data_IF_410895099925
#
_entry.id   IF_410895099925
#
_cell.length_a   1.000
_cell.length_b   1.000
_cell.length_c   1.000
_cell.angle_alpha   90.00
_cell.angle_beta   90.00
_cell.angle_gamma   90.00
#
_symmetry.space_group_name_H-M   'P 1'
#
loop_
_entity.id
_entity.type
_entity.pdbx_description
1 polymer ?
#
# COMPACT_ATOMS: atom_id res chain seq x y z
N UNK A 1 1.09 44.01 17.98
CA UNK A 1 0.48 43.95 19.70
C UNK A 1 0.60 42.60 20.44
N UNK A 2 0.54 43.51 21.88
CA UNK A 2 1.41 42.12 22.85
C UNK A 2 -0.30 41.57 23.51
N UNK A 3 0.06 39.86 23.73
CA UNK A 3 -1.30 39.59 24.24
C UNK A 3 -1.74 40.01 25.07
N UNK A 4 -1.06 40.63 26.19
CA UNK A 4 -1.42 41.26 27.70
C UNK A 4 -2.44 42.08 27.41
N UNK A 5 -2.16 43.53 26.88
CA UNK A 5 -2.99 44.62 26.06
C UNK A 5 -4.14 44.44 25.83
N UNK A 6 -4.38 43.39 25.37
CA UNK A 6 -5.73 42.32 24.96
C UNK A 6 -7.13 41.93 25.70
N UNK A 7 -6.15 41.16 26.64
CA UNK A 7 -7.01 40.85 28.20
C UNK A 7 -7.32 41.67 28.91
N UNK A 8 -6.57 43.00 29.43
CA UNK A 8 -6.97 44.10 30.22
C UNK A 8 -7.88 44.37 29.69
N UNK A 9 -8.05 44.99 28.23
CA UNK A 9 -9.01 45.43 27.19
C UNK A 9 -10.48 44.96 27.43
N UNK A 10 -10.40 43.53 27.52
CA UNK A 10 -11.42 42.69 27.81
C UNK A 10 -11.98 43.02 29.03
N UNK A 11 -11.30 42.55 29.83
CA UNK A 11 -11.14 42.43 31.55
C UNK A 11 -12.15 44.36 31.67
N UNK A 12 -11.70 45.50 31.08
CA UNK A 12 -12.59 46.59 31.50
C UNK A 12 -13.60 46.81 30.75
N UNK A 13 -14.02 45.95 29.61
CA UNK A 13 -14.86 46.33 29.19
C UNK A 13 -16.36 45.65 29.75
N UNK A 14 -15.70 44.16 30.29
CA UNK A 14 -17.18 43.16 30.33
C UNK A 14 -17.10 43.09 31.82
N UNK A 15 -16.08 43.43 32.52
CA UNK A 15 -16.57 43.67 34.38
C UNK A 15 -17.77 44.58 34.47
N UNK A 16 -18.17 46.04 34.40
CA UNK A 16 -18.84 46.51 34.50
C UNK A 16 -20.41 46.22 34.31
N UNK A 17 -20.26 45.71 32.63
CA UNK A 17 -22.16 45.45 32.24
C UNK A 17 -22.50 44.19 32.81
N UNK A 18 -21.59 43.17 33.55
CA UNK A 18 -21.76 42.16 34.14
C UNK A 18 -22.63 42.43 35.41
N UNK A 19 -21.79 43.79 36.36
CA UNK A 19 -22.02 44.22 37.46
C UNK A 19 -23.71 44.70 37.21
N UNK A 20 -24.06 44.93 36.41
CA UNK A 20 -25.29 45.56 36.25
C UNK A 20 -26.86 45.13 35.52
N UNK A 21 -26.15 44.14 35.11
CA UNK A 21 -27.35 42.63 35.12
C UNK A 21 -27.72 42.00 36.59
N UNK A 22 -26.52 41.75 37.26
CA UNK A 22 -26.59 41.35 38.32
C UNK A 22 -27.49 41.89 39.77
N UNK A 23 -27.77 42.97 40.01
CA UNK A 23 -28.66 43.76 40.85
C UNK A 23 -30.40 44.08 40.71
N UNK A 24 -30.69 43.12 39.27
CA UNK A 24 -31.98 43.72 39.00
C UNK A 24 -32.79 41.85 38.74
N UNK A 25 -32.14 41.04 39.03
CA UNK A 25 -32.35 39.54 39.38
C UNK A 25 -33.36 39.13 40.59
N UNK A 26 -34.14 39.69 41.08
CA UNK A 26 -35.05 39.68 42.30
C UNK A 26 -36.11 38.75 41.17
N UNK A 27 -36.62 37.71 41.45
CA UNK A 27 -37.90 37.69 40.86
C UNK A 27 -38.14 35.53 41.39
N UNK A 28 -38.27 35.31 42.29
CA UNK A 28 -37.85 33.98 42.36
C UNK A 28 -38.80 32.77 41.35
N UNK A 29 -39.21 33.31 40.70
CA UNK A 29 -39.62 32.15 39.79
C UNK A 29 -38.96 32.35 38.38
N UNK A 30 -38.50 33.31 37.83
CA UNK A 30 -37.78 33.21 36.47
C UNK A 30 -36.34 32.34 36.71
N UNK A 31 -35.96 32.31 38.33
CA UNK A 31 -34.64 31.88 38.42
C UNK A 31 -34.29 30.08 37.91
N UNK A 32 -35.46 29.50 37.71
CA UNK A 32 -35.59 27.74 37.62
C UNK A 32 -35.88 27.77 35.98
N UNK A 33 -36.35 28.77 35.00
CA UNK A 33 -36.35 28.82 34.06
C UNK A 33 -35.16 29.07 33.44
N UNK A 34 -34.42 30.10 33.87
CA UNK A 34 -33.13 30.56 33.59
C UNK A 34 -32.52 28.83 33.79
N UNK A 35 -32.02 28.69 35.03
CA UNK A 35 -31.22 27.57 35.41
C UNK A 35 -30.90 26.60 34.39
N UNK A 36 -32.54 26.31 33.95
CA UNK A 36 -32.92 25.02 33.14
C UNK A 36 -32.09 25.32 31.73
N UNK A 37 -32.31 26.75 31.49
CA UNK A 37 -31.99 27.07 30.10
C UNK A 37 -30.36 27.24 30.31
N UNK A 38 -29.63 27.54 31.13
CA UNK A 38 -28.11 27.41 31.49
C UNK A 38 -27.95 26.26 31.68
N UNK A 39 -28.73 25.11 31.72
CA UNK A 39 -28.13 23.71 32.03
C UNK A 39 -28.17 22.98 30.75
N UNK A 40 -29.23 23.56 29.97
CA UNK A 40 -29.16 23.07 28.59
C UNK A 40 -28.29 23.26 27.99
N UNK A 41 -27.43 24.77 27.70
CA UNK A 41 -26.70 25.34 26.80
C UNK A 41 -25.32 24.93 27.17
N UNK A 42 -25.30 23.96 28.27
CA UNK A 42 -23.89 24.02 28.94
C UNK A 42 -24.07 22.55 28.76
N UNK A 43 -24.61 21.59 28.82
CA UNK A 43 -24.76 20.50 28.35
C UNK A 43 -24.82 20.24 26.73
N UNK A 44 -25.29 21.34 25.96
CA UNK A 44 -25.09 21.20 24.68
C UNK A 44 -23.96 21.51 24.26
N UNK A 45 -23.14 22.66 24.56
CA UNK A 45 -21.75 23.13 24.10
C UNK A 45 -20.94 21.99 24.87
N UNK A 46 -21.14 21.34 25.66
CA UNK A 46 -20.21 20.25 26.01
C UNK A 46 -20.17 19.19 25.25
N UNK A 47 -21.61 18.82 24.51
CA UNK A 47 -21.67 17.68 23.45
C UNK A 47 -20.74 18.16 21.86
N UNK A 48 -21.47 19.57 21.75
CA UNK A 48 -20.97 20.39 20.29
C UNK A 48 -19.11 20.24 20.76
N UNK A 49 -18.49 20.45 21.75
CA UNK A 49 -17.03 20.57 22.04
C UNK A 49 -16.66 18.64 22.18
N UNK A 50 -17.37 17.91 22.61
CA UNK A 50 -16.90 16.85 22.44
C UNK A 50 -17.15 16.35 20.76
N UNK A 51 -18.35 16.03 20.13
CA UNK A 51 -18.37 16.30 18.75
C UNK A 51 -17.21 16.89 17.68
N UNK A 52 -16.85 18.22 18.29
CA UNK A 52 -15.81 18.68 17.59
C UNK A 52 -14.71 18.06 17.86
N UNK A 53 -14.18 17.46 19.02
CA UNK A 53 -12.73 17.11 19.77
C UNK A 53 -12.65 15.58 19.07
N UNK A 54 -14.00 14.97 18.75
CA UNK A 54 -13.56 13.81 17.97
C UNK A 54 -13.51 13.72 16.88
N UNK A 55 -13.78 14.75 15.91
CA UNK A 55 -14.01 15.25 14.59
C UNK A 55 -12.24 15.53 13.77
N UNK A 56 -11.53 16.17 14.94
CA UNK A 56 -9.93 16.22 14.68
C UNK A 56 -9.29 14.92 14.20
N UNK A 57 -8.68 14.80 13.04
CA UNK A 57 -7.48 14.11 13.04
C UNK A 57 -6.50 13.55 14.48
N UNK A 58 -6.61 12.14 14.76
CA UNK A 58 -6.44 11.67 15.98
C UNK A 58 -4.80 12.35 16.06
N UNK A 59 -4.65 13.02 17.45
CA UNK A 59 -3.95 13.53 17.93
C UNK A 59 -2.29 12.32 17.85
N UNK A 60 -1.27 12.49 17.76
CA UNK A 60 -0.41 11.59 17.73
C UNK A 60 -0.13 10.93 18.90
N UNK A 61 -0.49 9.56 19.41
CA UNK A 61 0.10 9.61 20.82
C UNK A 61 1.73 9.96 21.46
N UNK A 62 1.86 11.05 22.20
CA UNK A 62 3.19 11.64 22.36
C UNK A 62 4.14 10.42 23.39
N UNK A 63 3.95 9.46 23.34
CA UNK A 63 4.35 8.31 23.88
C UNK A 63 4.98 7.01 23.64
N UNK A 64 5.52 7.34 21.91
CA UNK A 64 6.00 6.82 21.64
C UNK A 64 6.69 7.38 20.40
N UNK A 65 8.33 7.82 20.57
CA UNK A 65 8.49 8.59 19.60
C UNK A 65 7.92 8.80 17.99
N UNK A 66 7.78 9.79 17.70
CA UNK A 66 6.95 10.07 16.05
C UNK A 66 7.51 9.45 15.02
N UNK A 67 7.02 8.23 14.72
CA UNK A 67 7.67 6.95 13.64
C UNK A 67 6.53 7.73 12.32
N UNK A 68 7.27 8.10 11.84
CA UNK A 68 7.00 8.42 10.47
C UNK A 68 7.02 6.85 9.72
N UNK A 69 5.45 6.85 8.83
CA UNK A 69 5.16 5.52 8.46
C UNK A 69 4.82 6.21 7.01
N UNK A 70 5.10 5.45 6.06
CA UNK A 70 5.12 5.56 4.98
C UNK A 70 4.61 4.20 4.02
N UNK A 71 3.65 4.51 2.79
CA UNK A 71 3.04 3.08 2.54
C UNK A 71 1.47 2.65 2.90
N UNK A 72 0.88 1.73 2.82
CA UNK A 72 -0.71 1.55 2.90
C UNK A 72 -0.55 0.64 4.52
N UNK A 73 -1.75 1.06 4.93
CA UNK A 73 -2.08 0.55 6.58
C UNK A 73 -2.82 -0.64 6.27
N UNK A 74 -2.72 -1.64 7.52
CA UNK A 74 -3.58 -3.09 7.20
C UNK A 74 -5.11 -2.22 7.15
N UNK A 75 -5.53 -3.43 6.47
CA UNK A 75 -7.13 -2.78 5.81
C UNK A 75 -7.69 -1.93 5.59
N UNK A 76 -6.61 -0.86 4.91
CA UNK A 76 -6.74 0.04 3.96
C UNK A 76 -6.98 -0.51 2.40
N UNK A 77 -7.94 0.60 1.26
CA UNK A 77 -7.99 0.47 -0.02
C UNK A 77 -7.11 0.56 -0.63
N UNK A 78 -6.46 -0.25 -1.18
CA UNK A 78 -5.19 -0.30 -2.46
C UNK A 78 -5.02 0.58 -3.23
N UNK A 79 -6.45 0.67 -4.15
CA UNK A 79 -6.63 1.76 -4.97
C UNK A 79 -7.00 2.91 -4.31
N UNK A 80 -7.38 3.15 -3.38
CA UNK A 80 -7.55 4.79 -2.69
C UNK A 80 -5.66 5.17 -2.75
N UNK A 81 -5.24 4.20 -1.82
CA UNK A 81 -3.94 4.26 -1.99
C UNK A 81 -2.61 4.68 -2.96
N UNK A 82 -3.11 4.46 -4.46
CA UNK A 82 -2.47 4.46 -5.26
C UNK A 82 -2.94 5.96 -5.79
N UNK A 83 -3.92 5.88 -5.28
CA UNK A 83 -4.47 7.47 -6.52
C UNK A 83 -3.91 8.72 -5.83
N UNK A 84 -4.42 8.71 -4.47
CA UNK A 84 -3.20 9.52 -3.11
C UNK A 84 -1.78 9.65 -3.56
N UNK A 85 -1.34 8.63 -3.12
CA UNK A 85 0.77 8.38 -3.94
C UNK A 85 0.70 9.07 -5.37
N UNK A 86 -0.08 8.80 -6.21
CA UNK A 86 -0.22 9.69 -7.15
C UNK A 86 -0.41 11.10 -7.19
N UNK A 87 -1.62 11.52 -6.45
CA UNK A 87 -1.54 13.06 -6.95
C UNK A 87 -0.60 13.59 -5.55
N UNK A 88 -0.05 12.94 -4.12
CA UNK A 88 1.15 13.73 -3.98
C UNK A 88 2.24 14.22 -4.88
N UNK A 89 2.78 12.75 -5.57
CA UNK A 89 3.55 13.13 -6.46
C UNK A 89 3.41 13.84 -7.41
N UNK A 90 1.96 14.38 -8.09
CA UNK A 90 1.97 15.38 -9.05
C UNK A 90 2.30 16.69 -8.16
N UNK A 91 1.88 16.62 -6.91
CA UNK A 91 1.46 17.76 -6.00
C UNK A 91 3.16 18.39 -5.63
N UNK A 92 3.57 17.54 -5.64
CA UNK A 92 5.54 18.00 -5.46
C UNK A 92 5.94 18.99 -5.94
N UNK A 93 5.79 20.18 -5.25
CA UNK A 93 6.77 21.64 -6.09
C UNK A 93 7.70 21.34 -6.02
N UNK A 94 8.76 21.90 -7.16
CA UNK A 94 10.05 22.30 -7.01
C UNK A 94 10.86 23.25 -5.96
N UNK A 95 10.31 23.18 -4.63
CA UNK A 95 11.49 23.49 -3.99
C UNK A 95 12.98 23.64 -3.61
N UNK A 96 13.77 24.53 -2.99
CA UNK A 96 15.14 24.75 -2.91
C UNK A 96 15.42 23.03 -1.98
N UNK A 97 14.14 22.88 -1.43
CA UNK A 97 14.21 22.07 0.25
C UNK A 97 14.34 20.52 -0.81
N UNK A 98 13.71 20.45 -1.81
CA UNK A 98 14.29 19.22 -2.62
C UNK A 98 14.56 19.12 -3.73
N UNK A 99 15.86 20.05 -3.88
CA UNK A 99 16.58 19.61 -5.18
C UNK A 99 17.48 18.89 -4.61
N UNK A 100 18.03 18.48 -3.48
CA UNK A 100 19.09 17.44 -2.70
C UNK A 100 17.90 16.25 -2.86
N UNK A 101 17.04 16.21 -3.09
CA UNK A 101 15.80 15.28 -3.79
C UNK A 101 15.29 14.54 -2.04
N UNK A 102 13.80 13.47 -2.48
CA UNK A 102 13.46 13.30 -1.64
C UNK A 102 13.19 11.78 -1.78
N UNK A 103 12.52 11.16 0.09
CA UNK A 103 12.39 9.95 -0.57
C UNK A 103 11.70 9.50 -0.92
N UNK A 104 11.54 8.40 -1.71
CA UNK A 104 9.92 7.74 -1.93
C UNK A 104 10.12 6.07 -2.00
N UNK A 105 8.96 5.26 -1.37
CA UNK A 105 8.40 4.24 -1.68
C UNK A 105 7.93 3.92 -2.86
N UNK A 106 8.86 2.94 -3.67
CA UNK A 106 8.51 2.31 -5.21
C UNK A 106 7.78 0.92 -4.57
N UNK A 107 6.23 0.80 -5.09
CA UNK A 107 5.95 -0.45 -5.22
C UNK A 107 5.89 -1.22 -6.49
N UNK A 108 6.62 -2.07 -6.41
CA UNK A 108 6.43 -2.72 -7.95
C UNK A 108 5.12 -3.81 -8.11
N UNK A 109 4.58 -3.68 -9.16
CA UNK A 109 3.44 -4.61 -9.68
C UNK A 109 3.61 -6.18 -9.63
N UNK A 110 4.97 -6.67 -9.54
CA UNK A 110 5.29 -8.02 -9.90
C UNK A 110 6.76 -8.34 -8.77
N UNK A 111 6.87 -9.57 -8.40
CA UNK A 111 7.84 -9.80 -7.54
C UNK A 111 8.69 -9.42 -8.89
N UNK A 112 10.28 -9.32 -8.64
CA UNK A 112 11.52 -8.76 -9.61
C UNK A 112 12.68 -9.94 -9.19
N UNK A 113 13.42 -9.94 -10.36
CA UNK A 113 14.70 -10.36 -9.98
C UNK A 113 16.01 -9.05 -9.50
N UNK A 114 17.11 -9.51 -8.91
CA UNK A 114 18.44 -8.30 -8.62
C UNK A 114 18.03 -7.70 -10.56
N UNK A 115 18.47 -8.26 -11.12
CA UNK A 115 18.98 -7.74 -12.40
C UNK A 115 18.02 -6.81 -12.91
N UNK A 116 16.41 -7.33 -12.92
CA UNK A 116 15.65 -6.41 -13.42
C UNK A 116 15.21 -5.62 -12.90
N UNK A 117 15.54 -5.88 -11.43
CA UNK A 117 14.78 -3.95 -10.76
C UNK A 117 16.28 -3.47 -11.29
N UNK A 118 17.17 -3.38 -11.36
CA UNK A 118 17.91 -2.55 -11.77
C UNK A 118 17.71 -1.86 -13.33
N UNK A 119 17.40 -2.56 -14.50
CA UNK A 119 16.30 -1.65 -15.44
C UNK A 119 15.61 -1.16 -15.00
N UNK A 120 14.28 -1.47 -13.99
CA UNK A 120 13.66 -0.79 -13.52
C UNK A 120 14.17 0.52 -12.71
N UNK A 121 14.44 0.89 -11.82
CA UNK A 121 15.11 2.06 -11.06
C UNK A 121 15.83 2.62 -11.52
N UNK A 122 16.64 2.23 -13.18
CA UNK A 122 17.69 2.75 -13.75
C UNK A 122 18.69 3.44 -12.65
N UNK A 123 19.27 4.66 -12.97
CA UNK A 123 20.38 5.02 -12.21
C UNK A 123 19.63 5.96 -11.11
N UNK A 124 18.77 5.54 -10.67
CA UNK A 124 18.27 6.28 -9.29
C UNK A 124 18.76 5.86 -8.02
N UNK A 125 19.39 6.23 -6.87
CA UNK A 125 19.82 6.61 -5.82
C UNK A 125 18.94 5.04 -4.54
N UNK A 126 19.02 3.99 -4.73
CA UNK A 126 18.65 3.02 -3.83
C UNK A 126 18.80 3.06 -2.66
N UNK A 127 18.18 3.28 -1.70
CA UNK A 127 18.40 2.74 -0.26
C UNK A 127 18.49 1.46 0.84
N UNK A 128 17.23 1.04 0.12
CA UNK A 128 17.09 -0.13 0.22
C UNK A 128 16.13 -1.28 -0.54
N UNK A 129 15.97 -2.21 -0.53
CA UNK A 129 14.44 -3.34 -1.28
C UNK A 129 14.11 -4.16 -0.06
N UNK A 130 12.52 -4.12 -0.46
CA UNK A 130 11.43 -5.22 0.38
C UNK A 130 11.62 -6.42 -0.56
N UNK A 131 11.72 -7.70 -0.32
CA UNK A 131 11.81 -8.69 -0.76
C UNK A 131 10.91 -9.93 -0.03
N UNK A 132 10.72 -10.82 -0.57
CA UNK A 132 10.01 -12.20 -0.03
C UNK A 132 9.93 -13.26 -1.08
N UNK A 133 10.44 -14.40 -0.51
CA UNK A 133 10.19 -15.40 -2.06
C UNK A 133 8.47 -15.45 -1.82
N UNK A 134 7.81 -15.35 -3.05
CA UNK A 134 6.59 -15.92 -3.12
C UNK A 134 6.42 -17.08 -3.25
N UNK A 135 6.13 -17.70 -2.75
CA UNK A 135 5.69 -19.24 -2.03
C UNK A 135 3.57 -19.17 -1.78
N UNK A 136 2.93 -19.56 -3.32
CA UNK A 136 1.63 -19.72 -2.90
C UNK A 136 0.97 -20.54 -1.50
N UNK A 137 0.14 -19.69 -0.60
CA UNK A 137 -0.56 -20.26 0.48
C UNK A 137 0.56 -20.41 1.60
N UNK A 138 1.36 -19.66 1.92
CA UNK A 138 2.75 -19.65 2.51
C UNK A 138 2.90 -18.18 2.91
N UNK A 139 3.09 -17.81 3.92
CA UNK A 139 3.91 -16.35 4.41
C UNK A 139 5.29 -16.81 4.67
N UNK A 140 5.42 -16.23 4.08
CA UNK A 140 7.34 -15.83 3.79
C UNK A 140 8.06 -14.93 4.40
N UNK A 141 9.14 -14.79 4.67
CA UNK A 141 9.53 -13.61 5.95
C UNK A 141 9.65 -12.32 4.84
N UNK A 142 9.21 -10.88 5.31
CA UNK A 142 9.32 -10.31 4.67
C UNK A 142 10.81 -9.53 5.05
N UNK A 143 11.47 -9.27 3.92
CA UNK A 143 13.20 -8.84 4.70
C UNK A 143 13.74 -7.19 3.70
N UNK A 144 14.19 -6.74 4.72
CA UNK A 144 14.58 -5.38 3.97
C UNK A 144 15.98 -5.66 3.69
N UNK A 145 17.04 -5.57 2.69
CA UNK A 145 18.03 -5.31 1.94
C UNK A 145 18.93 -4.21 2.03
N UNK A 146 19.94 -3.97 2.55
CA UNK A 146 20.66 -2.81 2.34
C UNK A 146 20.80 -2.76 0.63
N UNK A 147 20.89 -1.37 -0.49
CA UNK A 147 21.15 -1.71 -1.42
C UNK A 147 21.37 -0.57 -2.22
N UNK A 148 23.31 -0.19 -2.09
CA UNK A 148 23.16 1.08 -2.20
C UNK A 148 24.09 0.85 -3.87
N UNK A 149 24.02 -0.30 -4.42
CA UNK A 149 24.66 -0.50 -5.42
C UNK A 149 24.10 -1.79 -6.08
N UNK A 150 23.38 -1.77 -7.36
CA UNK A 150 22.48 -2.57 -7.75
C UNK A 150 23.22 -3.38 -9.34
N UNK A 151 23.22 -4.00 -9.56
CA UNK A 151 21.95 -5.70 -8.45
C UNK A 151 22.94 -6.24 -7.82
N UNK A 152 24.21 -5.58 -7.49
CA UNK A 152 25.65 -6.27 -6.55
C UNK A 152 24.76 -6.68 -4.91
N UNK A 153 24.59 -5.95 -4.44
CA UNK A 153 24.44 -5.66 -2.99
C UNK A 153 22.88 -6.36 -2.99
N UNK A 154 21.84 -6.71 -3.47
CA UNK A 154 21.00 -6.88 -3.18
C UNK A 154 21.42 -8.77 -3.75
N UNK A 155 21.66 -8.67 -4.98
CA UNK A 155 22.20 -10.23 -4.92
C UNK A 155 23.66 -11.05 -3.70
N UNK A 156 24.63 -9.78 -3.12
CA UNK A 156 25.21 -10.37 -1.72
C UNK A 156 24.30 -10.36 -0.81
N UNK A 157 23.15 -9.85 -0.76
CA UNK A 157 21.54 -9.64 0.79
C UNK A 157 21.63 -11.12 0.35
N UNK A 158 21.04 -11.81 -0.87
CA UNK A 158 19.88 -12.99 -0.86
C UNK A 158 20.73 -13.87 -1.22
N UNK A 159 22.20 -13.76 -1.18
CA UNK A 159 22.96 -15.10 -0.46
C UNK A 159 23.35 -15.00 1.03
N UNK A 160 23.22 -14.34 1.69
CA UNK A 160 23.06 -13.64 2.93
C UNK A 160 21.62 -14.66 3.92
N UNK A 161 20.90 -13.85 3.24
CA UNK A 161 19.62 -14.82 3.20
C UNK A 161 19.24 -16.05 3.32
N UNK A 162 19.83 -16.83 2.09
CA UNK A 162 20.09 -17.96 1.68
C UNK A 162 20.71 -18.81 2.85
N UNK A 163 22.17 -17.82 3.19
CA UNK A 163 22.60 -18.40 4.32
C UNK A 163 21.76 -18.84 5.62
N UNK A 164 21.20 -17.79 6.10
CA UNK A 164 20.32 -17.51 7.40
C UNK A 164 19.22 -18.68 7.00
N UNK A 165 18.66 -18.80 5.90
CA UNK A 165 17.34 -19.93 5.98
C UNK A 165 17.70 -21.18 6.11
N UNK A 166 19.02 -21.25 5.54
CA UNK A 166 19.71 -22.81 5.50
C UNK A 166 20.02 -23.58 6.96
N UNK A 167 21.00 -21.89 7.74
CA UNK A 167 20.50 -21.88 9.39
C UNK A 167 19.35 -22.61 9.96
N UNK A 168 18.35 -21.87 9.68
CA UNK A 168 16.88 -21.66 10.22
C UNK A 168 16.34 -23.41 9.79
N UNK A 169 16.67 -24.02 8.92
CA UNK A 169 16.01 -25.02 8.64
C UNK A 169 16.91 -25.78 9.36
N UNK A 170 17.94 -26.45 9.46
CA UNK A 170 18.25 -26.93 10.02
C UNK A 170 18.20 -27.30 11.67
N UNK A 171 18.41 -25.92 12.14
CA UNK A 171 17.74 -25.67 13.13
C UNK A 171 16.18 -26.38 13.82
N UNK A 172 15.32 -26.24 13.09
CA UNK A 172 13.72 -26.68 13.11
C UNK A 172 14.12 -28.08 12.59
N UNK A 173 14.97 -29.19 11.74
CA UNK A 173 15.25 -30.14 11.85
C UNK A 173 15.81 -31.06 13.41
N UNK A 174 16.51 -30.13 13.79
CA UNK A 174 17.08 -30.71 15.08
C UNK A 174 16.34 -30.49 16.17
N UNK A 175 15.03 -29.37 16.55
CA UNK A 175 14.32 -29.23 17.00
C UNK A 175 13.46 -30.63 16.99
N UNK A 176 12.71 -30.61 15.64
CA UNK A 176 11.93 -31.99 15.35
C UNK A 176 12.56 -33.41 15.45
N UNK A 177 13.88 -33.39 15.46
CA UNK A 177 14.22 -34.58 15.50
C UNK A 177 14.38 -34.67 17.09
N UNK A 178 14.42 -33.98 18.28
CA UNK A 178 14.57 -33.66 19.56
C UNK A 178 13.49 -34.01 20.31
N UNK A 179 12.23 -34.21 19.63
CA UNK A 179 10.85 -34.79 19.73
C UNK A 179 10.74 -36.24 20.14
N UNK A 180 10.76 -37.03 20.50
CA UNK A 180 10.55 -38.53 21.14
C UNK A 180 9.45 -39.37 21.07
N UNK A 181 8.89 -38.90 21.97
CA UNK A 181 7.56 -38.59 22.63
C UNK A 181 6.35 -39.01 21.81
N UNK A 182 5.60 -39.51 21.91
CA UNK A 182 4.33 -39.96 21.38
C UNK A 182 3.01 -39.42 21.64
N UNK A 183 3.15 -38.54 22.70
CA UNK A 183 1.81 -38.23 23.15
C UNK A 183 1.43 -36.80 21.60
N UNK A 184 0.21 -36.77 21.94
CA UNK A 184 -0.58 -35.85 20.43
C UNK A 184 -0.07 -34.58 20.68
N UNK A 185 0.59 -33.50 21.77
CA UNK A 185 1.10 -32.49 21.56
C UNK A 185 2.05 -32.80 20.89
N UNK A 186 3.12 -33.41 21.73
CA UNK A 186 4.92 -33.34 20.83
C UNK A 186 4.49 -34.23 19.87
N UNK A 187 3.76 -35.16 19.23
CA UNK A 187 3.12 -35.04 17.49
C UNK A 187 2.82 -33.97 16.69
N UNK A 188 2.19 -33.00 17.29
CA UNK A 188 1.71 -32.27 16.58
C UNK A 188 2.89 -30.90 16.68
N UNK A 189 3.66 -30.50 18.07
CA UNK A 189 4.60 -30.14 17.98
C UNK A 189 5.93 -30.56 16.78
N UNK A 190 6.31 -31.42 16.55
CA UNK A 190 6.94 -31.91 15.53
C UNK A 190 6.84 -31.59 14.03
N UNK A 191 5.34 -31.25 13.92
CA UNK A 191 4.68 -31.17 12.27
C UNK A 191 5.15 -29.90 12.19
N UNK A 192 5.35 -29.01 13.42
CA UNK A 192 5.06 -27.90 13.27
C UNK A 192 6.77 -27.26 13.00
N UNK A 193 7.68 -28.18 13.73
CA UNK A 193 9.12 -27.95 13.29
C UNK A 193 9.31 -28.71 12.02
N UNK A 194 8.84 -29.93 11.53
CA UNK A 194 9.01 -29.93 9.86
C UNK A 194 8.35 -28.98 9.15
N UNK A 195 7.40 -29.00 9.55
CA UNK A 195 6.89 -27.61 8.13
C UNK A 195 7.52 -26.66 8.30
N UNK A 196 8.03 -25.71 9.38
CA UNK A 196 9.29 -25.05 9.35
C UNK A 196 10.07 -24.94 8.29
N UNK A 197 10.95 -26.12 8.89
CA UNK A 197 11.93 -26.90 8.31
C UNK A 197 12.00 -26.86 6.60
N UNK A 198 10.98 -27.44 6.36
CA UNK A 198 10.63 -27.09 4.96
C UNK A 198 10.58 -25.97 4.14
N UNK A 199 10.03 -24.85 4.84
CA UNK A 199 9.54 -23.58 4.74
C UNK A 199 10.99 -22.95 4.28
N UNK A 200 11.80 -23.42 5.13
CA UNK A 200 12.80 -22.53 5.16
C UNK A 200 13.72 -23.12 4.24
N UNK A 201 13.92 -24.02 4.13
CA UNK A 201 14.82 -24.90 3.16
C UNK A 201 14.31 -24.28 1.76
N UNK A 202 12.63 -24.07 1.52
CA UNK A 202 12.36 -23.46 -0.28
C UNK A 202 13.01 -22.20 0.23
N UNK A 203 12.88 -21.27 1.11
CA UNK A 203 13.02 -19.77 0.79
C UNK A 203 14.73 -19.92 0.75
N UNK A 204 15.17 -21.01 1.60
CA UNK A 204 16.62 -20.65 1.01
C UNK A 204 17.57 -21.16 -0.15
N UNK A 205 16.64 -22.49 -1.18
CA UNK A 205 16.68 -22.59 -2.49
C UNK A 205 16.47 -21.45 -3.36
N UNK A 206 15.17 -20.52 -3.24
CA UNK A 206 14.95 -19.30 -4.06
C UNK A 206 15.71 -18.40 -3.82
N UNK A 207 16.61 -18.33 -2.56
CA UNK A 207 17.39 -16.57 -2.70
C UNK A 207 18.63 -17.10 -2.92
N UNK A 208 19.41 -18.64 -3.21
CA UNK A 208 20.25 -19.20 -3.68
C UNK A 208 20.39 -19.05 -5.51
N UNK A 209 19.36 -18.99 -5.57
CA UNK A 209 19.30 -18.70 -7.12
C UNK A 209 18.92 -17.89 -7.66
N UNK A 210 18.77 -16.51 -6.99
CA UNK A 210 18.64 -15.50 -7.24
C UNK A 210 17.11 -14.93 -7.57
N UNK A 211 16.43 -15.55 -6.87
CA UNK A 211 15.45 -15.54 -7.41
C UNK A 211 14.19 -14.17 -7.46
N UNK A 212 12.83 -14.23 -8.20
CA UNK A 212 11.97 -13.31 -8.62
C UNK A 212 11.85 -12.88 -7.04
N UNK A 213 12.01 -12.13 -6.19
CA UNK A 213 11.57 -11.82 -4.96
C UNK A 213 11.72 -10.90 -4.58
N UNK A 214 12.34 -9.73 -5.12
CA UNK A 214 11.79 -8.08 -4.88
C UNK A 214 11.03 -7.35 -4.95
N UNK A 215 10.07 -6.66 -4.24
CA UNK A 215 8.81 -6.03 -4.87
C UNK A 215 8.85 -4.54 -4.42
N UNK A 216 9.32 -4.15 -3.90
CA UNK A 216 9.49 -2.64 -3.47
C UNK A 216 10.83 -2.02 -3.05
N UNK A 217 11.24 -0.77 -3.33
CA UNK A 217 12.34 -0.49 -2.86
C UNK A 217 11.95 1.09 -2.57
N UNK A 218 13.21 1.43 -1.85
CA UNK A 218 13.38 2.85 -1.32
C UNK A 218 14.48 3.81 -2.01
N UNK A 219 13.97 4.76 -2.70
CA UNK A 219 14.51 5.37 -3.36
C UNK A 219 15.07 6.92 -2.57
N UNK A 220 15.95 7.80 -3.59
CA UNK A 220 15.90 9.23 -3.16
C UNK A 220 16.34 9.30 -4.51
N UNK A 221 15.36 10.59 -4.45
CA UNK A 221 15.78 11.42 -6.16
C UNK A 221 15.00 12.98 -6.01
N UNK A 222 14.77 13.37 -7.28
CA UNK A 222 14.16 15.04 -7.28
C UNK A 222 12.72 14.51 -7.56
N UNK A 223 11.84 15.28 -7.50
CA UNK A 223 10.25 15.10 -7.64
C UNK A 223 10.40 14.95 -9.54
N UNK A 224 11.03 15.55 -10.14
CA UNK A 224 11.27 15.13 -11.69
C UNK A 224 11.50 13.77 -12.30
N UNK A 225 12.37 13.52 -11.53
CA UNK A 225 12.93 11.86 -11.51
C UNK A 225 11.72 10.97 -11.40
N UNK A 226 11.34 11.24 -9.98
CA UNK A 226 10.29 10.31 -9.46
C UNK A 226 8.99 9.98 -10.08
N UNK A 227 8.43 11.42 -11.11
CA UNK A 227 7.43 11.27 -11.65
C UNK A 227 8.29 10.02 -13.04
N UNK A 228 9.35 10.67 -13.61
CA UNK A 228 10.08 9.32 -14.98
C UNK A 228 10.21 8.10 -13.94
N UNK A 229 10.46 7.77 -13.05
CA UNK A 229 10.25 6.70 -12.44
C UNK A 229 8.74 5.61 -12.73
N UNK A 230 7.90 6.35 -11.98
CA UNK A 230 6.59 6.24 -11.98
C UNK A 230 5.34 5.98 -13.07
N UNK A 231 6.23 6.19 -13.99
CA UNK A 231 6.03 6.12 -15.46
C UNK A 231 6.50 4.35 -16.35
N UNK A 232 7.24 4.17 -15.41
CA UNK A 232 8.17 2.90 -16.10
C UNK A 232 7.30 1.63 -15.94
N UNK A 233 7.42 1.20 -16.66
CA UNK A 233 6.46 -0.42 -16.81
C UNK A 233 7.56 -1.06 -15.79
N UNK A 234 6.50 -1.90 -15.02
CA UNK A 234 6.75 -2.72 -13.49
C UNK A 234 6.56 -1.81 -12.24
N UNK A 235 6.47 -0.65 -12.82
CA UNK A 235 6.09 0.33 -11.29
C UNK A 235 4.65 0.63 -10.95
N UNK A 236 4.30 0.48 -9.87
CA UNK A 236 3.38 -0.07 -9.63
C UNK A 236 2.25 1.36 -8.90
N UNK A 237 3.17 1.94 -7.72
CA UNK A 237 2.80 3.17 -6.97
C UNK A 237 4.38 3.54 -6.71
N UNK A 238 4.66 5.09 -7.20
CA UNK A 238 5.26 5.58 -6.16
C UNK A 238 4.82 6.48 -4.86
N UNK A 239 5.23 7.06 -3.79
CA UNK A 239 4.86 7.25 -2.66
C UNK A 239 5.60 8.27 -2.29
N UNK A 240 5.90 9.54 -2.69
CA UNK A 240 6.84 10.61 -1.95
C UNK A 240 6.62 10.64 -0.79
N UNK A 241 7.70 10.94 0.16
CA UNK A 241 7.98 10.84 1.16
C UNK A 241 8.53 12.38 1.70
N UNK A 242 8.11 13.49 1.76
CA UNK A 242 9.02 14.60 2.01
C UNK A 242 9.26 14.95 3.46
N UNK A 243 8.26 14.08 4.22
CA UNK A 243 8.21 14.57 5.58
C UNK A 243 9.86 13.26 6.00
N UNK A 244 10.54 12.34 5.36
CA UNK A 244 11.44 11.31 5.66
C UNK A 244 12.87 11.89 5.54
N UNK A 245 13.25 12.21 7.10
CA UNK A 245 14.32 12.69 7.15
C UNK A 245 15.49 11.66 7.63
N UNK A 246 15.30 10.62 8.42
CA UNK A 246 15.29 9.74 8.73
C UNK A 246 15.15 8.32 8.54
N UNK A 247 15.57 7.37 7.90
CA UNK A 247 15.21 6.35 7.36
C UNK A 247 15.39 5.30 8.29
N UNK A 248 16.05 5.47 9.63
CA UNK A 248 16.05 4.43 10.79
C UNK A 248 14.98 4.69 11.56
N UNK A 249 14.68 5.42 11.81
CA UNK A 249 12.82 6.04 12.49
C UNK A 249 11.54 6.20 11.45
N UNK A 250 11.73 5.77 9.94
CA UNK A 250 10.39 5.21 9.23
C UNK A 250 10.24 3.94 9.10
N UNK A 251 8.94 3.48 9.41
CA UNK A 251 8.07 2.09 9.04
C UNK A 251 7.89 2.08 7.63
N UNK A 252 7.92 1.98 6.85
CA UNK A 252 7.61 1.61 5.10
C UNK A 252 6.91 0.20 5.30
N UNK A 253 5.51 0.39 4.84
CA UNK A 253 4.94 -0.43 4.26
C UNK A 253 4.06 -0.69 2.87
N UNK A 254 5.03 -1.19 1.81
CA UNK A 254 4.22 -1.36 0.61
C UNK A 254 3.30 -2.64 0.73
N UNK A 255 2.45 -2.54 -0.29
CA UNK A 255 1.63 -2.94 -0.66
C UNK A 255 2.09 -4.41 -1.19
N UNK A 256 1.92 -5.79 -1.14
CA UNK A 256 2.26 -6.89 -2.24
C UNK A 256 1.85 -6.85 -3.38
N UNK A 257 2.93 -7.30 -4.52
CA UNK A 257 2.17 -7.82 -5.44
C UNK A 257 0.79 -7.97 -5.80
N UNK A 258 0.59 -9.42 -4.87
CA UNK A 258 -0.55 -10.01 -5.20
C UNK A 258 -1.84 -9.68 -4.59
N UNK A 259 -2.16 -8.52 -3.56
CA UNK A 259 -2.84 -7.67 -3.32
C UNK A 259 -3.81 -6.61 -3.89
N UNK A 260 -4.55 -6.54 -4.39
CA UNK A 260 -4.72 -5.85 -5.56
C UNK A 260 -6.30 -4.93 -5.00
N UNK A 261 -7.31 -5.01 -3.98
CA UNK A 261 -8.25 -4.83 -3.46
C UNK A 261 -7.62 -3.76 -1.95
N UNK A 262 -7.46 -4.70 -1.12
CA UNK A 262 -7.38 -4.52 0.58
C UNK A 262 -5.77 -5.10 0.64
N UNK A 263 -4.99 -4.11 1.41
CA UNK A 263 -4.01 -4.64 2.20
C UNK A 263 -4.25 -5.27 3.99
N UNK A 264 -4.02 -6.91 3.60
CA UNK A 264 -3.84 -7.73 4.60
C UNK A 264 -2.83 -8.44 5.10
N UNK A 265 -2.47 -8.59 6.41
CA UNK A 265 -1.43 -9.65 5.96
C UNK A 265 -1.40 -11.37 5.31
N UNK A 266 -0.48 -11.31 4.86
CA UNK A 266 -0.57 -12.81 4.20
C UNK A 266 -1.07 -13.62 4.53
N UNK A 267 -1.99 -14.67 4.21
CA UNK A 267 -2.19 -15.77 4.69
C UNK A 267 -1.70 -17.09 5.08
N UNK A 268 -1.28 -18.08 5.95
CA UNK A 268 -0.29 -19.63 5.94
C UNK A 268 -1.60 -20.68 6.02
N UNK A 269 -1.88 -21.07 5.19
CA UNK A 269 -2.76 -21.83 4.80
C UNK A 269 -2.54 -23.35 5.18
N UNK A 270 -1.23 -23.76 5.27
CA UNK A 270 -0.89 -25.34 6.31
C UNK A 270 -0.93 -25.38 7.25
N UNK A 271 -0.71 -24.10 8.26
CA UNK A 271 -0.84 -24.01 9.73
C UNK A 271 -2.45 -24.43 9.96
N UNK A 272 -3.53 -24.33 8.94
CA UNK A 272 -4.84 -24.38 9.18
C UNK A 272 -4.92 -25.32 9.36
N UNK A 273 -5.72 -26.53 10.40
CA UNK A 273 -6.10 -27.84 10.14
C UNK A 273 -7.24 -28.06 9.25
N UNK A 274 -7.05 -28.70 7.85
CA UNK A 274 -7.81 -28.81 6.92
C UNK A 274 -8.95 -29.15 7.49
N UNK A 275 -10.12 -28.75 6.92
CA UNK A 275 -11.30 -29.47 7.99
C UNK A 275 -11.63 -30.35 6.75
N UNK A 276 -11.81 -31.73 8.09
CA UNK A 276 -12.01 -33.17 8.38
C UNK A 276 -12.92 -33.25 7.38
N UNK A 277 -13.01 -34.42 6.45
CA UNK A 277 -14.32 -34.34 5.52
C UNK A 277 -15.21 -35.66 6.24
N UNK A 278 -15.66 -34.61 7.68
CA UNK A 278 -16.32 -35.32 8.53
C UNK A 278 -17.72 -35.88 7.70
N UNK A 279 -18.05 -37.27 7.34
CA UNK A 279 -19.35 -37.60 7.66
C UNK A 279 -19.63 -37.17 6.39
N UNK A 280 -19.91 -37.88 5.43
CA UNK A 280 -20.65 -38.77 4.31
C UNK A 280 -21.95 -38.93 5.00
N UNK A 281 -23.49 -39.02 4.91
CA UNK A 281 -24.13 -39.17 5.47
C UNK A 281 -24.43 -40.40 5.03
N UNK A 282 -24.83 -41.19 5.47
CA UNK A 282 -25.18 -42.93 4.88
C UNK A 282 -26.64 -42.08 4.06
N UNK A 283 -26.13 -42.62 2.59
CA UNK A 283 -27.25 -42.92 1.67
C UNK A 283 -27.58 -44.21 1.55
N UNK A 284 -28.83 -44.11 2.00
CA UNK A 284 -29.20 -45.81 1.98
C UNK A 284 -29.26 -46.29 0.20
N UNK A 285 -28.70 -47.48 0.22
CA UNK A 285 -28.14 -48.14 -0.82
C UNK A 285 -29.89 -48.55 -1.38
N UNK A 286 -30.13 -49.35 -2.43
CA UNK A 286 -31.23 -49.18 -4.10
C UNK A 286 -31.68 -50.52 -3.57
N UNK A 287 -32.99 -50.25 -3.59
CA UNK A 287 -34.02 -51.67 -4.03
C UNK A 287 -34.77 -51.35 -5.65
N UNK A 288 -34.66 -52.33 -6.46
CA UNK A 288 -35.03 -52.29 -7.49
C UNK A 288 -36.22 -53.41 -7.93
N UNK A 289 -37.13 -53.65 -8.82
CA UNK A 289 -37.74 -52.59 -9.90
C UNK A 289 -38.93 -53.21 -9.96
N UNK A 290 -40.42 -52.46 -10.07
CA UNK A 290 -40.94 -52.68 -11.14
C UNK A 290 -42.28 -51.16 -11.76
N UNK A 291 -42.61 -51.66 -12.72
CA UNK A 291 -43.20 -52.01 -13.87
C UNK A 291 -43.00 -51.35 -14.84
N UNK A 292 -42.85 -51.62 -16.15
CA UNK A 292 -42.59 -51.24 -17.63
C UNK A 292 -43.93 -51.40 -18.37
N UNK A 293 -44.49 -50.41 -18.72
CA UNK A 293 -45.63 -50.21 -20.08
C UNK A 293 -44.81 -49.39 -20.81
N UNK A 294 -45.00 -49.56 -22.53
CA UNK A 294 -44.25 -48.31 -23.20
C UNK A 294 -45.14 -47.78 -24.08
N UNK A 295 -45.12 -46.32 -24.34
CA UNK A 295 -45.56 -45.88 -25.78
C UNK A 295 -44.56 -45.05 -26.65
N UNK A 296 -44.45 -45.35 -28.12
CA UNK A 296 -43.68 -44.74 -29.20
C UNK A 296 -44.59 -44.38 -30.35
N UNK A 297 -44.07 -43.54 -30.98
CA UNK A 297 -43.63 -41.91 -31.30
C UNK A 297 -45.03 -41.15 -31.79
N UNK A 298 -44.57 -40.23 -31.71
CA UNK A 298 -45.18 -38.99 -32.95
C UNK A 298 -44.22 -38.48 -33.14
N UNK A 299 -43.56 -38.54 -34.81
CA UNK A 299 -43.06 -37.76 -35.65
C UNK A 299 -43.95 -36.20 -36.15
N UNK A 300 -43.53 -35.12 -35.58
CA UNK A 300 -44.02 -33.89 -36.43
C UNK A 300 -43.11 -32.67 -36.90
N UNK A 301 -41.90 -32.54 -37.44
CA UNK A 301 -41.13 -31.01 -37.90
C UNK A 301 -42.44 -30.35 -37.78
N UNK A 302 -41.34 -28.78 -36.87
CA UNK A 302 -41.31 -27.68 -37.58
C UNK A 302 -40.42 -26.91 -37.15
N UNK A 303 -39.08 -26.59 -37.66
CA UNK A 303 -38.47 -25.38 -37.81
C UNK A 303 -39.25 -24.03 -38.58
N UNK A 304 -39.09 -22.43 -37.94
CA UNK A 304 -38.45 -21.46 -38.33
C UNK A 304 -38.11 -20.63 -37.62
N UNK A 305 -36.94 -20.10 -37.90
CA UNK A 305 -36.35 -19.09 -38.52
C UNK A 305 -36.11 -17.70 -37.33
N UNK A 306 -35.43 -16.83 -37.34
CA UNK A 306 -35.12 -15.65 -36.39
C UNK A 306 -36.12 -14.65 -37.30
N UNK A 307 -36.35 -13.76 -35.97
CA UNK A 307 -36.71 -12.30 -36.25
C UNK A 307 -35.84 -11.44 -36.64
N UNK A 308 -35.43 -10.37 -37.53
CA UNK A 308 -34.63 -9.67 -38.48
C UNK A 308 -35.34 -8.28 -37.67
N UNK A 309 -34.62 -6.99 -37.66
CA UNK A 309 -35.24 -5.76 -37.95
C UNK A 309 -34.66 -4.33 -37.36
N UNK A 310 -34.00 -3.64 -37.69
CA UNK A 310 -33.84 -2.97 -38.78
C UNK A 310 -32.81 -1.29 -38.36
N UNK A 311 -32.08 -0.98 -39.51
CA UNK A 311 -30.73 0.43 -39.20
C UNK A 311 -31.50 1.73 -39.24
N UNK A 312 -30.40 2.49 -38.25
CA UNK A 312 -29.70 3.30 -38.91
C UNK A 312 -30.74 5.17 -39.40
N UNK A 313 -30.07 5.76 -38.27
CA UNK A 313 -29.26 6.66 -39.70
C UNK A 313 -28.22 7.32 -39.26
N UNK A 314 -27.17 7.29 -40.31
CA UNK A 314 -26.51 8.25 -41.05
C UNK A 314 -26.30 9.79 -40.65
N UNK A 315 -25.61 10.63 -39.75
CA UNK A 315 -25.07 11.42 -40.27
C UNK A 315 -23.91 12.05 -40.36
N UNK A 316 -23.41 12.62 -41.19
CA UNK A 316 -22.19 13.31 -42.02
C UNK A 316 -21.33 14.02 -41.02
N UNK A 317 -20.47 13.44 -41.24
CA UNK A 317 -19.34 14.60 -40.97
C UNK A 317 -19.09 15.95 -42.33
N UNK A 318 -18.71 16.79 -42.82
CA UNK A 318 -17.45 17.62 -43.24
C UNK A 318 -16.35 18.24 -42.76
N UNK A 319 -15.40 18.09 -43.56
CA UNK A 319 -13.82 18.78 -43.34
C UNK A 319 -13.73 20.09 -43.20
N UNK A 320 -12.90 20.74 -42.42
CA UNK A 320 -11.77 21.33 -43.25
C UNK A 320 -10.92 21.93 -42.44
N UNK A 321 -9.76 21.79 -42.61
CA UNK A 321 -8.42 22.35 -42.14
C UNK A 321 -7.99 23.08 -43.37
N UNK A 322 -7.08 24.55 -43.89
CA UNK A 322 -6.14 25.01 -42.92
C UNK A 322 -6.19 26.62 -42.88
N UNK A 323 -4.75 26.34 -42.50
CA UNK A 323 -3.83 27.13 -42.61
C UNK A 323 -2.68 27.60 -41.58
N UNK A 324 -1.53 27.16 -42.52
CA UNK A 324 -0.47 27.77 -42.00
C UNK A 324 0.33 29.51 -41.79
N UNK A 325 1.14 29.13 -40.84
CA UNK A 325 2.62 30.43 -41.05
C UNK A 325 3.52 29.60 -40.68
N UNK A 326 4.58 29.95 -41.53
CA UNK A 326 6.01 29.46 -41.44
C UNK A 326 6.58 30.95 -40.64
N UNK A 327 7.70 30.63 -40.16
CA UNK A 327 8.74 31.47 -40.11
C UNK A 327 9.87 31.21 -39.47
N UNK A 328 10.90 30.78 -40.61
CA UNK A 328 11.91 31.08 -40.68
C UNK A 328 12.64 32.48 -40.26
N UNK A 329 13.88 31.85 -39.23
CA UNK A 329 14.87 32.97 -39.23
C UNK A 329 16.33 32.35 -39.30
N UNK A 330 17.04 32.40 -40.19
CA UNK A 330 18.56 31.97 -40.01
C UNK A 330 19.27 32.63 -39.01
N UNK A 331 20.50 32.13 -38.44
CA UNK A 331 21.86 32.94 -37.77
C UNK A 331 22.65 31.63 -37.68
N UNK A 332 23.10 31.29 -39.00
CA UNK A 332 24.69 31.16 -39.07
C UNK A 332 25.72 32.20 -38.69
N UNK A 333 26.26 31.89 -37.56
CA UNK A 333 27.32 32.25 -37.60
C UNK A 333 28.95 31.52 -37.52
N UNK A 334 30.04 31.26 -38.57
CA UNK A 334 30.76 30.69 -38.09
C UNK A 334 31.67 30.83 -37.32
N UNK A 335 32.99 29.38 -37.13
CA UNK A 335 33.96 29.29 -37.10
C UNK A 335 34.92 30.31 -36.07
N UNK A 336 35.68 29.14 -34.89
CA UNK A 336 36.99 29.46 -35.12
C UNK A 336 37.51 27.76 -34.47
N UNK A 337 38.20 26.48 -35.21
CA UNK A 337 39.42 26.66 -35.75
C UNK A 337 40.47 26.53 -34.51
N UNK A 338 41.17 25.81 -34.36
CA UNK A 338 42.65 24.95 -33.51
C UNK A 338 42.12 23.64 -32.99
N UNK A 339 43.07 22.87 -32.67
CA UNK A 339 43.82 22.83 -33.65
C UNK A 339 45.01 22.05 -32.32
N UNK A 340 45.58 20.29 -32.80
CA UNK A 340 46.49 19.87 -32.10
C UNK A 340 46.77 18.31 -32.31
N UNK A 341 46.89 18.05 -33.34
CA UNK A 341 47.52 16.41 -33.11
C UNK A 341 48.84 16.60 -32.36
N UNK A 342 48.76 14.92 -31.35
CA UNK A 342 50.25 14.72 -31.19
C UNK A 342 50.71 13.25 -30.77
N UNK A 343 50.98 12.47 -31.47
CA UNK A 343 51.78 11.43 -31.51
C UNK A 343 52.71 11.22 -30.83
N UNK A 344 53.28 10.05 -29.80
CA UNK A 344 54.45 10.10 -29.25
C UNK A 344 54.51 9.67 -27.60
N UNK A 345 54.89 8.58 -27.22
CA UNK A 345 55.62 7.55 -27.70
C UNK A 345 54.67 5.96 -26.81
#
# INVERSE_FOLDING_TARGET
>A
MRAGDLLRQLDQRLLPRLATVLTRLDQKTARASLLSWVAVLSCAAVLFTAVFATGGPPLPDRTVGEVTRVGIADGDSIPSYERTAAADLAGLARSASLAEGTYALVSLSEYVTPQSLAAVVGDVGVSFVFGRVPLPDRQTEIVRIPAQRLPDDVTAGMADLAARKAREAADYRSRAAALVGGDPQERELRQLYVSGARLAEREAAAYRTGCACVYAVVVRAEPAVLRGVAARPGVRVVDPAPEVRRLERTVFTPPLPEQRDVARPPIDRDLLPSPSPSAKSPVPSPEAPENRVPQTPEVTDSSPAPVPSRPAPTSAAPSAAPTSTDSLQDGDVDAQLEGGAELTS
#
